data_IF_123877311693
#
_entry.id   IF_123877311693
#
_cell.length_a   1.000
_cell.length_b   1.000
_cell.length_c   1.000
_cell.angle_alpha   90.00
_cell.angle_beta   90.00
_cell.angle_gamma   90.00
#
_symmetry.space_group_name_H-M   'P 1'
#
loop_
_entity.id
_entity.type
_entity.pdbx_description
1 polymer ?
#
# COMPACT_ATOMS: atom_id res chain seq x y z
N UNK A 1 -11.39 -16.17 16.75
CA UNK A 1 -10.95 -16.48 16.44
C UNK A 1 -11.00 -15.72 16.01
N UNK A 2 -10.45 -15.53 15.67
CA UNK A 2 -10.46 -13.94 15.57
C UNK A 2 -9.81 -13.37 14.82
N UNK A 3 -9.65 -13.44 14.53
CA UNK A 3 -9.06 -13.33 13.09
C UNK A 3 -9.27 -12.00 12.95
N UNK A 4 -9.02 -11.21 13.89
CA UNK A 4 -9.17 -10.21 13.25
C UNK A 4 -8.17 -9.75 12.49
N UNK A 5 -8.05 -9.50 11.24
CA UNK A 5 -7.08 -9.26 10.42
C UNK A 5 -6.41 -8.14 11.09
N UNK A 6 -5.57 -7.75 10.70
CA UNK A 6 -4.87 -6.27 10.58
C UNK A 6 -5.17 -5.40 9.64
N UNK A 7 -5.55 -6.12 8.31
CA UNK A 7 -5.74 -5.31 7.33
C UNK A 7 -7.69 -4.27 7.06
N UNK A 8 -7.91 -5.31 8.26
CA UNK A 8 -9.20 -4.86 8.68
C UNK A 8 -8.93 -3.47 9.43
N UNK A 9 -8.22 -3.03 10.18
CA UNK A 9 -7.89 -2.19 11.19
C UNK A 9 -8.42 -0.86 10.69
N UNK A 10 -8.77 0.53 10.82
CA UNK A 10 -9.49 1.82 10.51
C UNK A 10 -8.15 2.58 10.43
N UNK A 11 -8.16 3.22 9.75
CA UNK A 11 -6.63 3.74 8.84
C UNK A 11 -7.17 5.74 9.89
N UNK A 12 -6.22 5.86 10.71
CA UNK A 12 -6.34 6.62 11.28
C UNK A 12 -6.31 8.64 10.67
N UNK A 13 -7.03 9.22 10.19
CA UNK A 13 -6.70 10.29 9.49
C UNK A 13 -6.28 11.55 10.23
N UNK A 14 -5.33 12.04 9.63
CA UNK A 14 -5.11 13.12 9.53
C UNK A 14 -6.33 14.53 10.05
N UNK A 15 -5.97 15.26 10.93
CA UNK A 15 -7.00 16.94 10.98
C UNK A 15 -6.06 17.93 9.73
N UNK A 16 -6.98 17.81 8.56
CA UNK A 16 -5.90 18.93 7.94
C UNK A 16 -6.73 19.93 7.54
N UNK A 17 -7.74 19.95 8.75
CA UNK A 17 -8.44 21.03 9.15
C UNK A 17 -7.53 23.17 8.73
N UNK A 18 -6.94 22.96 9.73
CA UNK A 18 -5.79 24.09 9.69
C UNK A 18 -4.55 23.94 9.03
N UNK A 19 -4.42 23.41 7.89
CA UNK A 19 -3.48 23.32 7.34
C UNK A 19 -3.60 23.92 6.20
N UNK A 20 -2.49 24.88 5.97
CA UNK A 20 -2.36 26.00 4.67
C UNK A 20 -2.52 24.82 3.31
N UNK A 21 -2.81 25.65 2.08
CA UNK A 21 -2.98 24.93 0.62
C UNK A 21 -1.47 24.18 0.56
N UNK A 22 -0.52 24.90 0.38
CA UNK A 22 1.04 24.53 -0.07
C UNK A 22 0.98 23.01 0.64
N UNK A 23 0.84 23.63 1.83
CA UNK A 23 1.25 21.90 2.79
C UNK A 23 0.26 21.05 2.16
N UNK A 24 -1.07 21.28 2.17
CA UNK A 24 -2.05 20.24 1.49
C UNK A 24 -1.78 19.49 0.20
N UNK A 25 -1.14 20.51 -0.70
CA UNK A 25 -0.44 19.70 -1.74
C UNK A 25 0.51 19.27 -1.49
N UNK A 26 1.63 19.23 -0.75
CA UNK A 26 2.67 18.71 -0.48
C UNK A 26 2.62 17.33 0.27
N UNK A 27 1.40 17.32 0.76
CA UNK A 27 0.31 16.20 1.44
C UNK A 27 0.18 15.18 0.22
N UNK A 28 -0.66 15.43 -0.74
CA UNK A 28 -0.83 15.11 -1.76
C UNK A 28 0.52 14.33 -2.66
N UNK A 29 1.74 15.18 -2.37
CA UNK A 29 2.75 14.66 -3.39
C UNK A 29 3.29 13.79 -2.58
N UNK A 30 3.43 13.52 -1.38
CA UNK A 30 3.94 12.59 -0.80
C UNK A 30 2.89 11.10 -0.72
N UNK A 31 1.73 11.23 -0.46
CA UNK A 31 0.75 10.28 -0.77
C UNK A 31 0.64 9.80 -1.60
N UNK A 32 1.17 10.20 -2.78
CA UNK A 32 1.30 9.49 -4.32
C UNK A 32 2.79 8.98 -4.25
N UNK A 33 3.75 9.03 -3.94
CA UNK A 33 4.96 8.50 -3.72
C UNK A 33 4.54 7.30 -2.79
N UNK A 34 3.89 7.84 -1.99
CA UNK A 34 3.23 6.67 -0.91
C UNK A 34 2.97 5.46 -1.85
N UNK A 35 2.06 5.93 -2.76
CA UNK A 35 0.80 4.81 -3.10
C UNK A 35 1.77 3.97 -4.43
N UNK A 36 2.81 4.73 -5.26
CA UNK A 36 3.47 3.80 -6.04
C UNK A 36 4.48 3.27 -4.86
N UNK A 37 4.95 3.15 -3.98
CA UNK A 37 6.03 2.71 -3.58
C UNK A 37 4.93 0.94 -3.32
N UNK A 38 4.18 1.30 -2.43
CA UNK A 38 2.91 0.03 -2.29
C UNK A 38 2.61 -0.65 -3.38
N UNK A 39 2.57 0.22 -4.66
CA UNK A 39 2.20 -0.56 -6.03
C UNK A 39 3.79 -1.03 -6.01
N UNK A 40 3.96 -0.73 -6.35
CA UNK A 40 5.88 -1.54 -6.73
C UNK A 40 5.95 -2.77 -5.22
N UNK A 41 5.69 -3.06 -4.14
CA UNK A 41 5.46 -3.91 -3.40
C UNK A 41 4.31 -5.05 -4.07
N UNK A 42 3.31 -4.45 -4.20
CA UNK A 42 2.84 -5.60 -4.49
C UNK A 42 2.99 -6.43 -5.61
N UNK A 43 3.27 -5.59 -6.91
CA UNK A 43 4.12 -5.91 -7.77
C UNK A 43 5.33 -7.26 -7.94
N UNK A 44 6.02 -6.46 -6.89
CA UNK A 44 7.28 -7.42 -6.47
C UNK A 44 6.90 -8.83 -5.56
N UNK A 45 6.08 -8.80 -5.19
CA UNK A 45 5.60 -9.91 -4.19
C UNK A 45 4.40 -11.08 -5.37
N UNK A 46 3.82 -10.38 -6.20
CA UNK A 46 3.39 -11.24 -7.11
C UNK A 46 3.92 -11.76 -8.19
N UNK A 47 4.97 -11.28 -8.50
CA UNK A 47 5.96 -11.68 -9.26
C UNK A 47 6.88 -13.02 -8.50
N UNK A 48 7.02 -12.92 -7.68
CA UNK A 48 7.29 -14.06 -6.39
C UNK A 48 6.25 -15.04 -6.79
N UNK A 49 5.02 -15.07 -6.48
CA UNK A 49 4.11 -15.83 -6.44
C UNK A 49 4.00 -16.31 -7.52
N UNK A 50 3.82 -15.73 -8.57
CA UNK A 50 4.00 -16.53 -10.14
C UNK A 50 4.78 -17.44 -10.17
N UNK A 51 6.35 -16.75 -9.94
CA UNK A 51 7.65 -17.84 -10.42
C UNK A 51 7.28 -18.55 -9.45
N UNK A 52 6.80 -19.14 -8.16
CA UNK A 52 7.27 -20.22 -7.59
C UNK A 52 5.63 -20.89 -8.11
N UNK A 53 5.04 -20.01 -8.25
CA UNK A 53 4.14 -21.58 -9.02
C UNK A 53 4.24 -21.92 -10.68
N UNK A 54 5.29 -21.30 -10.90
CA UNK A 54 6.10 -21.74 -12.01
C UNK A 54 6.51 -22.73 -11.81
N UNK A 55 7.47 -22.37 -10.96
CA UNK A 55 8.54 -23.52 -10.58
C UNK A 55 7.45 -25.07 -10.29
N UNK A 56 6.37 -25.03 -9.14
CA UNK A 56 5.92 -26.30 -9.24
C UNK A 56 4.89 -26.53 -10.15
N UNK A 57 4.32 -25.97 -11.35
CA UNK A 57 4.29 -26.64 -12.25
C UNK A 57 4.63 -26.89 -13.58
N UNK A 58 5.92 -27.09 -13.13
CA UNK A 58 7.00 -27.33 -14.67
C UNK A 58 6.41 -28.63 -14.53
N UNK A 59 6.84 -29.23 -15.62
CA UNK A 59 6.50 -30.87 -15.44
C UNK A 59 7.82 -31.63 -15.79
#
# INVERSE_FOLDING_TARGET
LPILEPKTQPVKLKDLTHWNIEDLELYITKMEKEILRVRDMIEAKKKVSLDANSLFKSP
#
